data_IF_764191792215
#
_entry.id   IF_764191792215
#
_cell.length_a   1.000
_cell.length_b   1.000
_cell.length_c   1.000
_cell.angle_alpha   90.00
_cell.angle_beta   90.00
_cell.angle_gamma   90.00
#
_symmetry.space_group_name_H-M   'P 1'
#
loop_
_entity.id
_entity.type
_entity.pdbx_description
1 polymer ?
#
# COMPACT_ATOMS: atom_id res chain seq x y z
N UNK A 1 -30.18 -11.64 22.73
CA UNK A 1 -29.18 -10.73 22.67
C UNK A 1 -27.60 -11.51 23.29
N UNK A 2 -26.83 -11.60 22.53
CA UNK A 2 -25.41 -11.32 22.87
C UNK A 2 -25.02 -10.14 23.61
N UNK A 3 -24.93 -9.71 24.87
CA UNK A 3 -23.89 -8.58 25.41
C UNK A 3 -22.83 -8.34 25.16
N UNK A 4 -21.91 -7.47 25.10
CA UNK A 4 -20.28 -7.22 24.94
C UNK A 4 -19.67 -7.34 23.58
N UNK A 5 -19.53 -5.62 23.22
CA UNK A 5 -18.46 -5.24 22.67
C UNK A 5 -18.35 -3.94 23.25
N UNK A 6 -17.49 -3.78 24.45
CA UNK A 6 -16.57 -2.53 25.41
C UNK A 6 -15.30 -1.98 23.92
N UNK A 7 -16.11 -1.94 23.02
CA UNK A 7 -15.06 -1.39 22.02
C UNK A 7 -15.17 -0.08 21.88
N UNK A 8 -13.96 0.54 22.15
CA UNK A 8 -14.01 2.05 21.47
C UNK A 8 -14.51 2.18 20.49
N UNK A 9 -14.97 3.33 19.76
CA UNK A 9 -15.45 3.70 18.79
C UNK A 9 -14.00 4.65 18.39
N UNK A 10 -13.72 3.83 16.61
CA UNK A 10 -12.64 4.13 16.18
C UNK A 10 -13.19 4.93 14.84
N UNK A 11 -12.75 6.23 14.70
CA UNK A 11 -12.98 6.95 12.86
C UNK A 11 -11.91 6.57 11.86
N UNK A 12 -11.79 6.61 11.30
CA UNK A 12 -10.88 6.08 10.19
C UNK A 12 -10.68 6.62 9.02
N UNK A 13 -9.96 8.12 9.16
CA UNK A 13 -9.64 8.31 7.48
C UNK A 13 -9.48 7.51 6.08
N UNK A 14 -9.69 7.64 4.84
CA UNK A 14 -9.14 6.23 3.99
C UNK A 14 -8.64 7.52 2.90
N UNK A 15 -8.00 6.92 2.05
CA UNK A 15 -7.20 7.01 0.74
C UNK A 15 -7.29 6.50 -0.35
N UNK A 16 -6.37 7.09 -1.21
CA UNK A 16 -6.57 5.85 -2.72
C UNK A 16 -5.59 5.15 -2.70
N UNK A 17 -5.54 3.96 -1.85
CA UNK A 17 -4.93 2.74 -1.71
C UNK A 17 -5.56 1.53 -1.95
N UNK A 18 -4.83 0.89 -2.86
CA UNK A 18 -5.07 -0.57 -3.32
C UNK A 18 -5.18 -1.58 -2.00
N UNK A 19 -6.37 -2.71 -1.83
CA UNK A 19 -5.88 -3.52 -1.28
C UNK A 19 -5.80 -4.81 -1.39
N UNK A 20 -5.01 -5.99 -0.89
CA UNK A 20 -4.98 -7.74 -1.55
C UNK A 20 -5.86 -8.39 -0.43
N UNK A 21 -5.64 -9.13 -1.69
CA UNK A 21 -6.45 -10.60 -0.54
C UNK A 21 -5.46 -11.04 0.05
N UNK A 22 -5.75 -11.82 1.23
CA UNK A 22 -4.40 -12.72 2.05
C UNK A 22 -4.70 -14.00 1.38
N UNK A 23 -4.93 -14.39 0.59
CA UNK A 23 -4.79 -16.18 -0.08
C UNK A 23 -6.02 -15.91 -1.08
N UNK A 24 -6.12 -16.37 -2.06
CA UNK A 24 -6.86 -16.67 -3.45
C UNK A 24 -6.00 -17.96 -4.63
N UNK A 25 -6.66 -18.88 -5.17
CA UNK A 25 -6.66 -20.23 -5.22
C UNK A 25 -6.36 -20.77 -4.65
N UNK A 26 -6.48 -21.01 -3.22
CA UNK A 26 -5.85 -22.09 -2.68
C UNK A 26 -3.83 -21.28 -1.70
N UNK A 27 -3.67 -20.61 -2.14
CA UNK A 27 -2.17 -20.03 -1.67
C UNK A 27 -2.21 -18.80 -1.37
N UNK A 28 -1.33 -18.48 -0.44
CA UNK A 28 -1.33 -16.86 -0.04
C UNK A 28 -0.42 -15.42 -1.20
N UNK A 29 -1.59 -14.59 -1.15
CA UNK A 29 -1.33 -14.12 -2.59
C UNK A 29 0.26 -13.64 -2.93
N UNK A 30 1.15 -13.28 -1.87
CA UNK A 30 2.36 -13.07 -2.27
C UNK A 30 3.09 -13.95 -2.90
N UNK A 31 2.61 -15.60 -2.36
CA UNK A 31 3.71 -16.45 -3.28
C UNK A 31 2.87 -16.53 -5.20
N UNK A 32 1.91 -16.29 -4.94
CA UNK A 32 2.02 -15.83 -6.40
C UNK A 32 2.18 -14.62 -7.20
N UNK A 33 1.92 -13.67 -6.55
CA UNK A 33 2.69 -12.53 -6.84
C UNK A 33 4.35 -12.19 -7.15
N UNK A 34 4.78 -13.61 -6.82
CA UNK A 34 6.01 -13.55 -7.06
C UNK A 34 6.35 -14.33 -7.94
N UNK A 35 5.58 -15.62 -8.21
CA UNK A 35 5.80 -16.25 -9.29
C UNK A 35 5.19 -16.07 -10.68
N UNK A 36 4.22 -15.01 -10.69
CA UNK A 36 3.87 -14.56 -11.96
C UNK A 36 4.15 -13.93 -12.47
N UNK A 37 5.64 -13.31 -11.75
CA UNK A 37 6.39 -11.86 -12.11
C UNK A 37 5.74 -10.74 -12.12
N UNK A 38 4.60 -10.67 -10.97
CA UNK A 38 3.59 -9.37 -11.07
C UNK A 38 4.62 -8.37 -10.55
N UNK A 39 5.41 -8.85 -8.97
CA UNK A 39 6.48 -8.03 -8.40
C UNK A 39 7.81 -7.96 -9.18
N UNK A 40 8.48 -8.44 -10.05
CA UNK A 40 9.12 -8.25 -11.12
C UNK A 40 9.67 -6.83 -12.15
N UNK A 41 7.78 -6.65 -12.58
CA UNK A 41 7.95 -5.53 -12.74
C UNK A 41 8.72 -4.34 -12.49
N UNK A 42 9.33 -3.72 -13.52
CA UNK A 42 10.35 -2.56 -13.39
C UNK A 42 10.27 -1.28 -12.66
N UNK A 43 10.89 -0.61 -12.14
CA UNK A 43 10.35 0.70 -12.15
C UNK A 43 10.25 1.68 -12.76
N UNK A 44 10.76 1.63 -13.93
CA UNK A 44 10.62 2.45 -15.25
C UNK A 44 9.04 1.93 -15.53
N UNK A 45 8.92 1.02 -15.74
CA UNK A 45 7.54 0.38 -16.37
C UNK A 45 6.13 0.63 -15.19
N UNK A 46 6.60 0.36 -14.20
CA UNK A 46 5.52 1.24 -12.79
C UNK A 46 4.99 2.42 -12.92
N UNK A 47 6.43 3.40 -13.19
CA UNK A 47 6.33 4.75 -13.53
C UNK A 47 5.59 5.12 -14.54
N UNK A 48 6.04 5.08 -15.44
CA UNK A 48 5.45 4.68 -17.15
C UNK A 48 3.94 4.69 -16.94
N UNK A 49 3.43 3.90 -16.38
CA UNK A 49 2.13 3.02 -16.43
C UNK A 49 1.16 4.10 -15.12
N UNK A 50 1.69 4.51 -14.03
CA UNK A 50 1.17 5.10 -13.00
C UNK A 50 1.06 6.47 -12.83
N UNK A 51 2.10 7.06 -13.72
CA UNK A 51 2.60 8.62 -13.62
C UNK A 51 3.92 8.53 -12.43
N UNK A 52 4.21 7.98 -11.42
CA UNK A 52 4.71 7.66 -10.36
C UNK A 52 4.47 6.50 -9.33
N UNK A 53 5.63 5.73 -8.68
CA UNK A 53 5.52 5.10 -7.21
C UNK A 53 4.39 5.14 -6.77
N UNK A 54 3.13 4.12 -7.06
CA UNK A 54 2.00 4.15 -6.31
C UNK A 54 2.19 3.95 -4.72
N UNK A 55 1.59 4.20 -4.07
CA UNK A 55 1.39 3.06 -2.77
C UNK A 55 1.18 1.92 -3.01
N UNK A 56 1.90 1.39 -1.30
CA UNK A 56 1.67 -0.50 -1.87
C UNK A 56 0.05 -0.32 -1.44
N UNK A 57 -0.12 -1.81 -1.88
CA UNK A 57 -1.65 -1.82 -1.53
C UNK A 57 -1.45 -2.37 -0.11
N UNK A 58 -2.97 -2.11 0.99
CA UNK A 58 -3.27 -2.53 2.06
C UNK A 58 -2.72 -4.39 2.15
N UNK A 59 -2.09 -4.87 2.53
CA UNK A 59 -2.47 -6.64 3.12
C UNK A 59 -2.07 -6.68 4.49
N UNK A 60 -3.06 -7.71 4.80
CA UNK A 60 -3.69 -8.06 6.02
C UNK A 60 -2.43 -8.87 6.39
N UNK A 61 -2.28 -9.31 8.38
CA UNK A 61 -1.04 -10.08 8.20
C UNK A 61 -1.66 -11.27 8.07
N UNK A 62 -2.65 -12.08 8.63
CA UNK A 62 -3.26 -13.53 8.67
C UNK A 62 -4.45 -13.79 7.93
N UNK A 63 -5.60 -12.53 7.60
CA UNK A 63 -6.37 -12.93 7.07
C UNK A 63 -6.20 -11.01 5.77
N UNK A 64 -7.50 -11.79 5.11
CA UNK A 64 -7.97 -9.89 4.44
C UNK A 64 -8.22 -8.82 4.76
N UNK A 65 -7.99 -7.87 5.19
CA UNK A 65 -8.43 -6.90 5.82
C UNK A 65 -9.38 -6.06 4.51
N UNK A 66 -10.78 -5.29 4.42
CA UNK A 66 -11.52 -4.76 3.43
C UNK A 66 -11.90 -3.38 4.30
N UNK A 67 -12.10 -2.18 4.04
CA UNK A 67 -12.82 -0.93 4.19
C UNK A 67 -13.86 -1.55 4.68
N UNK A 68 -14.58 -2.44 3.80
CA UNK A 68 -15.84 -2.78 4.29
C UNK A 68 -16.74 -3.71 5.75
N UNK A 69 -15.21 -4.82 5.44
CA UNK A 69 -15.21 -5.70 6.72
C UNK A 69 -14.73 -4.48 8.01
N UNK A 70 -14.14 -3.48 7.89
CA UNK A 70 -13.95 -3.15 9.09
C UNK A 70 -15.09 -2.07 9.28
N UNK A 71 -15.52 -1.69 8.61
CA UNK A 71 -17.01 -0.76 8.50
C UNK A 71 -18.06 -1.89 9.09
N UNK A 72 -18.34 -3.17 8.95
CA UNK A 72 -19.01 -3.87 9.49
C UNK A 72 -18.68 -4.20 10.76
N UNK A 73 -17.55 -4.05 11.50
CA UNK A 73 -17.02 -4.40 12.83
C UNK A 73 -17.08 -3.25 13.78
N UNK A 74 -17.43 -1.90 12.87
CA UNK A 74 -18.31 -0.65 13.53
C UNK A 74 -17.17 0.32 13.39
N UNK A 75 -16.12 0.06 12.44
CA UNK A 75 -15.40 1.51 12.34
C UNK A 75 -16.01 2.42 11.42
N UNK A 76 -16.24 3.67 12.04
CA UNK A 76 -16.97 4.62 11.05
C UNK A 76 -15.28 5.23 9.79
N UNK A 77 -15.83 4.62 8.34
CA UNK A 77 -14.76 5.25 7.93
C UNK A 77 -15.44 6.90 7.44
N UNK A 78 -14.35 7.61 6.93
CA UNK A 78 -14.48 8.73 6.65
C UNK A 78 -13.52 9.11 5.21
N UNK A 79 -13.46 9.98 4.58
CA UNK A 79 -12.93 10.60 3.33
C UNK A 79 -11.82 10.75 3.66
N UNK A 80 -10.85 11.40 2.92
CA UNK A 80 -9.39 11.70 2.99
C UNK A 80 -9.41 13.04 4.00
N UNK A 81 -8.52 12.84 4.99
CA UNK A 81 -8.65 14.60 5.71
C UNK A 81 -7.71 14.99 4.93
N UNK A 82 -8.13 15.92 4.38
CA UNK A 82 -8.19 17.28 3.96
C UNK A 82 -7.58 18.35 4.55
N UNK A 83 -7.84 18.57 6.18
CA UNK A 83 -7.23 19.83 6.51
C UNK A 83 -7.61 19.46 8.46
N UNK A 84 -6.63 20.62 9.10
CA UNK A 84 -6.71 20.54 10.47
C UNK A 84 -6.73 22.09 10.87
N UNK A 85 -7.94 22.62 11.51
CA UNK A 85 -7.84 23.73 12.08
C UNK A 85 -7.52 23.81 13.71
N UNK A 86 -6.90 25.07 13.90
CA UNK A 86 -6.54 25.35 15.02
C UNK A 86 -7.64 25.47 16.19
N UNK A 87 -7.75 24.23 17.10
CA UNK A 87 -8.36 24.12 18.15
C UNK A 87 -8.92 22.21 17.91
N UNK A 88 -8.44 21.88 16.72
CA UNK A 88 -8.63 20.73 16.60
C UNK A 88 -9.95 19.86 15.79
N UNK A 89 -10.36 21.24 14.82
CA UNK A 89 -11.40 20.58 14.27
C UNK A 89 -10.95 20.08 12.70
N UNK A 90 -10.86 18.73 12.29
CA UNK A 90 -10.78 17.99 10.98
C UNK A 90 -11.97 18.33 10.20
N UNK A 91 -11.84 18.04 8.86
CA UNK A 91 -12.24 18.09 7.64
C UNK A 91 -11.79 17.16 6.60
N UNK A 92 -12.70 16.31 6.10
CA UNK A 92 -12.71 15.30 5.08
C UNK A 92 -13.29 15.99 3.83
N UNK A 93 -12.44 15.10 2.79
CA UNK A 93 -12.96 15.29 1.33
C UNK A 93 -14.37 14.35 1.28
N UNK A 94 -15.04 14.33 0.32
CA UNK A 94 -16.15 13.85 -0.10
C UNK A 94 -16.13 12.33 -0.82
N UNK A 95 -14.73 11.41 -0.94
CA UNK A 95 -13.88 10.95 -1.69
C UNK A 95 -14.10 9.21 -0.94
N UNK A 96 -14.91 8.66 0.09
CA UNK A 96 -14.96 7.52 0.41
C UNK A 96 -15.58 6.22 0.00
N UNK A 97 -16.38 6.71 -0.95
CA UNK A 97 -16.95 5.74 -2.39
C UNK A 97 -15.50 5.22 -2.91
N UNK A 98 -15.40 6.66 -2.99
CA UNK A 98 -14.31 6.47 -4.79
C UNK A 98 -13.25 5.17 -4.23
N UNK A 99 -12.43 5.63 -2.95
CA UNK A 99 -11.24 5.33 -2.01
C UNK A 99 -11.78 3.62 -1.80
N UNK A 100 -13.16 3.02 -1.97
CA UNK A 100 -13.38 1.68 -1.13
C UNK A 100 -13.37 1.48 -2.85
N UNK A 101 -13.92 1.85 -3.83
CA UNK A 101 -13.99 1.49 -5.35
C UNK A 101 -12.68 0.95 -5.87
N UNK A 102 -12.15 2.04 -5.42
CA UNK A 102 -10.66 1.68 -6.02
C UNK A 102 -9.74 0.95 -5.38
N UNK A 103 -9.94 0.66 -3.97
CA UNK A 103 -9.66 -0.50 -3.18
C UNK A 103 -10.12 -2.41 -3.81
N UNK A 104 -11.13 -2.17 -3.90
CA UNK A 104 -11.56 -3.20 -4.61
C UNK A 104 -11.02 -3.71 -6.07
N UNK A 105 -11.34 -2.65 -6.69
CA UNK A 105 -10.34 -2.58 -8.16
C UNK A 105 -9.20 -3.13 -8.20
N UNK A 106 -8.55 -2.51 -7.24
CA UNK A 106 -6.86 -3.01 -7.30
C UNK A 106 -7.14 -4.72 -6.73
N UNK A 107 -8.16 -5.36 -6.01
CA UNK A 107 -7.70 -7.01 -5.61
C UNK A 107 -8.55 -7.70 -6.66
N UNK A 108 -9.06 -6.97 -7.18
CA UNK A 108 -10.05 -7.69 -8.49
C UNK A 108 -9.07 -7.90 -9.77
N UNK A 109 -8.26 -6.94 -10.11
CA UNK A 109 -7.12 -6.68 -10.55
C UNK A 109 -6.01 -7.35 -10.69
N UNK A 110 -5.62 -7.97 -9.26
CA UNK A 110 -4.52 -8.66 -8.91
C UNK A 110 -5.20 -10.25 -9.28
N UNK A 111 -6.34 -10.50 -8.64
CA UNK A 111 -6.94 -11.60 -8.59
C UNK A 111 -7.31 -12.21 -10.40
N UNK A 112 -7.47 -11.19 -11.04
CA UNK A 112 -7.30 -11.96 -12.77
C UNK A 112 -5.94 -11.67 -13.10
N UNK A 113 -4.65 -10.76 -12.50
CA UNK A 113 -3.55 -11.63 -13.11
C UNK A 113 -3.23 -12.87 -12.28
N UNK A 114 -3.37 -13.34 -11.48
CA UNK A 114 -3.36 -14.50 -11.24
C UNK A 114 -3.97 -15.87 -11.71
N UNK A 115 -5.00 -15.69 -11.86
CA UNK A 115 -5.65 -16.45 -12.63
C UNK A 115 -5.62 -16.23 -14.21
N UNK A 116 -5.13 -15.58 -14.94
CA UNK A 116 -4.38 -15.24 -16.52
C UNK A 116 -2.88 -16.23 -16.17
N UNK A 117 -1.99 -16.04 -14.88
CA UNK A 117 -1.06 -16.10 -15.01
C UNK A 117 -0.96 -17.90 -14.65
N UNK A 118 -2.18 -18.65 -14.22
CA UNK A 118 -2.38 -20.16 -13.55
C UNK A 118 -2.89 -20.49 -14.88
N UNK A 119 -4.18 -19.50 -15.66
CA UNK A 119 -3.96 -20.60 -16.97
C UNK A 119 -2.72 -20.93 -18.10
N UNK A 120 -2.02 -19.66 -18.46
CA UNK A 120 -1.17 -20.02 -19.09
C UNK A 120 0.16 -21.16 -18.92
N UNK A 121 -0.13 -20.81 -17.51
CA UNK A 121 1.38 -22.06 -16.79
C UNK A 121 0.16 -23.81 -17.04
N UNK A 122 -0.89 -23.39 -16.59
CA UNK A 122 -1.31 -24.50 -16.67
C UNK A 122 -1.59 -25.59 -15.32
N UNK A 123 -1.17 -24.48 -14.30
CA UNK A 123 -1.48 -25.09 -12.70
C UNK A 123 -2.57 -25.47 -12.44
N UNK A 124 -2.66 -26.36 -12.43
CA UNK A 124 -3.67 -27.03 -11.20
C UNK A 124 -4.33 -26.54 -9.96
N UNK A 125 -5.14 -25.33 -10.21
CA UNK A 125 -5.04 -24.56 -8.59
C UNK A 125 -6.72 -24.74 -8.63
N UNK A 126 -6.97 -24.77 -6.96
CA UNK A 126 -8.12 -24.65 -6.44
C UNK A 126 -9.30 -23.19 -6.72
N UNK A 127 -10.68 -23.78 -7.10
CA UNK A 127 -11.38 -23.18 -7.77
C UNK A 127 -11.30 -21.71 -6.58
N UNK A 128 -11.24 -20.46 -7.09
CA UNK A 128 -11.87 -19.51 -5.87
C UNK A 128 -13.15 -19.17 -5.33
N UNK A 129 -12.96 -19.22 -4.17
CA UNK A 129 -13.54 -19.15 -3.38
C UNK A 129 -14.04 -17.47 -2.72
N UNK A 130 -15.23 -16.90 -2.63
CA UNK A 130 -15.32 -16.15 -2.10
C UNK A 130 -14.60 -15.46 -0.94
N UNK A 131 -13.99 -14.54 -0.80
CA UNK A 131 -13.80 -14.12 0.51
C UNK A 131 -14.77 -13.25 1.33
N UNK A 132 -14.75 -13.41 2.71
CA UNK A 132 -16.17 -13.28 3.54
C UNK A 132 -15.60 -11.75 3.62
N UNK A 133 -14.20 -11.29 3.73
CA UNK A 133 -14.24 -9.57 3.89
C UNK A 133 -13.88 -8.70 2.46
N UNK A 134 -14.30 -9.86 1.37
CA UNK A 134 -14.71 -8.67 -0.14
C UNK A 134 -16.14 -8.96 -0.03
N UNK A 135 -16.80 -9.51 0.57
CA UNK A 135 -18.65 -9.79 0.66
C UNK A 135 -19.45 -8.79 1.31
N UNK A 136 -18.81 -8.36 2.15
CA UNK A 136 -19.85 -6.96 3.12
C UNK A 136 -19.48 -5.87 2.20
N UNK A 137 -21.01 -5.65 3.07
CA UNK A 137 -21.51 -4.57 2.71
C UNK A 137 -21.12 -3.22 3.57
N UNK A 138 -20.30 -2.32 2.73
CA UNK A 138 -19.57 -1.44 3.76
C UNK A 138 -21.37 -0.31 4.37
N UNK A 139 -21.08 -0.40 5.47
CA UNK A 139 -21.85 0.82 6.70
C UNK A 139 -21.27 2.11 6.74
N UNK A 140 -22.14 2.75 6.22
CA UNK A 140 -21.30 4.43 6.20
C UNK A 140 -22.82 5.17 6.89
N UNK A 141 -22.27 6.44 7.23
CA UNK A 141 -22.75 7.04 8.41
C UNK A 141 -24.08 7.88 7.62
N UNK A 142 -25.28 8.71 7.85
CA UNK A 142 -26.33 9.34 6.92
C UNK A 142 -26.94 10.25 7.77
N UNK A 143 -26.06 11.19 7.40
CA UNK A 143 -25.36 11.88 6.28
C UNK A 143 -23.82 11.58 6.89
N UNK A 144 -23.18 11.42 5.45
CA UNK A 144 -21.62 11.89 5.64
C UNK A 144 -21.28 12.53 6.63
N UNK A 145 -20.03 12.68 7.21
CA UNK A 145 -19.48 12.87 8.07
C UNK A 145 -18.22 13.54 7.12
N UNK A 146 -18.49 14.72 7.13
CA UNK A 146 -17.51 16.21 6.18
C UNK A 146 -16.61 17.16 7.22
N UNK A 147 -16.60 16.78 8.61
CA UNK A 147 -15.57 17.57 9.46
C UNK A 147 -16.45 16.83 10.91
N UNK A 148 -15.32 16.83 11.74
CA UNK A 148 -15.54 15.84 12.92
C UNK A 148 -14.10 16.96 13.73
N UNK A 149 -15.01 17.20 15.03
CA UNK A 149 -14.16 18.24 16.60
C UNK A 149 -13.82 16.89 17.03
N UNK A 150 -12.46 16.75 17.37
CA UNK A 150 -11.74 16.00 18.23
C UNK A 150 -12.58 15.85 19.60
N UNK A 151 -12.81 17.02 20.42
CA UNK A 151 -12.99 17.28 21.78
C UNK A 151 -14.65 16.82 21.96
N UNK A 152 -15.19 17.37 20.90
CA UNK A 152 -16.72 17.23 20.69
C UNK A 152 -16.89 15.50 20.94
N UNK A 153 -15.85 15.25 19.55
CA UNK A 153 -16.40 13.34 19.09
C UNK A 153 -15.72 12.66 20.38
N UNK A 154 -15.22 12.73 21.81
CA UNK A 154 -14.71 11.91 22.50
C UNK A 154 -12.81 11.31 21.90
N UNK A 155 -12.90 12.28 21.05
CA UNK A 155 -11.33 11.58 20.41
C UNK A 155 -10.18 11.96 21.46
N UNK A 156 -9.84 10.99 21.98
CA UNK A 156 -8.51 11.00 22.79
C UNK A 156 -7.22 10.53 22.12
N UNK A 157 -7.44 9.93 20.98
CA UNK A 157 -6.43 9.65 20.29
C UNK A 157 -5.94 9.59 18.57
N UNK A 158 -5.46 10.07 18.69
CA UNK A 158 -5.32 10.04 16.81
C UNK A 158 -3.78 9.34 16.47
N UNK A 159 -3.79 8.24 15.64
CA UNK A 159 -2.90 7.84 15.28
C UNK A 159 -2.18 8.14 13.53
N UNK A 160 -1.13 8.48 13.60
CA UNK A 160 -1.19 8.53 12.21
C UNK A 160 -0.35 7.38 11.27
N UNK A 161 -1.37 6.91 10.45
CA UNK A 161 -1.28 5.91 9.91
C UNK A 161 -0.49 6.48 8.21
N UNK A 162 0.01 7.51 8.40
CA UNK A 162 -0.06 8.33 6.88
C UNK A 162 1.52 8.20 5.61
N UNK A 163 2.21 6.80 5.78
CA UNK A 163 3.41 6.39 5.51
C UNK A 163 4.49 6.67 6.04
N UNK A 164 5.47 7.04 5.45
CA UNK A 164 6.93 7.32 5.37
C UNK A 164 7.52 7.70 4.29
N UNK A 165 8.68 8.61 4.49
CA UNK A 165 9.37 8.88 3.18
C UNK A 165 10.79 9.12 3.77
N UNK A 166 12.10 8.76 3.09
CA UNK A 166 13.38 8.95 3.29
C UNK A 166 13.59 10.25 3.17
N UNK A 167 14.62 10.76 4.42
CA UNK A 167 15.03 11.49 4.55
C UNK A 167 16.72 11.94 4.05
N UNK A 168 16.78 12.21 3.13
CA UNK A 168 18.31 12.30 2.62
C UNK A 168 19.16 13.59 2.84
N UNK A 169 18.45 14.57 2.96
CA UNK A 169 19.03 16.32 3.02
C UNK A 169 20.36 16.35 3.87
N UNK A 170 20.65 15.11 4.14
CA UNK A 170 22.39 15.02 4.73
C UNK A 170 23.17 15.04 3.87
N UNK A 171 22.69 14.37 2.63
CA UNK A 171 23.29 13.75 1.41
C UNK A 171 23.95 15.47 0.62
N UNK A 172 25.09 15.67 0.62
CA UNK A 172 25.34 17.20 0.36
C UNK A 172 26.39 17.09 -0.91
N UNK A 173 25.68 16.14 -1.69
CA UNK A 173 26.38 15.52 -2.79
C UNK A 173 25.52 16.59 -3.99
N UNK A 174 25.82 17.56 -4.70
CA UNK A 174 25.39 17.73 -6.30
C UNK A 174 24.83 17.05 -7.55
N UNK A 175 23.90 16.17 -7.45
CA UNK A 175 23.65 15.35 -8.47
C UNK A 175 22.75 13.86 -8.11
N UNK A 176 22.96 14.31 -6.38
CA UNK A 176 23.11 12.67 -5.51
C UNK A 176 21.07 12.54 -5.62
N UNK A 177 20.33 13.81 -5.39
CA UNK A 177 19.06 13.71 -5.37
C UNK A 177 18.71 15.02 -6.42
N UNK A 178 17.33 14.40 -6.34
CA UNK A 178 16.38 15.36 -7.17
C UNK A 178 15.61 16.63 -6.58
N UNK A 179 14.90 17.08 -7.06
CA UNK A 179 14.21 18.53 -6.56
C UNK A 179 12.98 18.39 -5.50
N UNK A 180 12.92 16.87 -5.22
CA UNK A 180 11.79 16.69 -3.82
C UNK A 180 13.01 15.94 -2.91
N UNK A 181 14.00 15.95 -3.33
CA UNK A 181 15.45 15.76 -2.27
C UNK A 181 15.09 13.66 -2.22
N UNK A 182 15.27 13.40 -2.79
CA UNK A 182 15.36 11.63 -3.14
C UNK A 182 16.01 11.35 -4.50
N UNK A 183 16.66 10.15 -3.90
CA UNK A 183 17.96 9.60 -4.62
C UNK A 183 17.76 9.60 -6.35
N UNK A 184 18.34 10.06 -7.07
CA UNK A 184 18.86 10.02 -8.10
C UNK A 184 19.76 8.62 -8.59
N UNK A 185 19.13 7.26 -8.77
CA UNK A 185 19.70 6.23 -8.95
C UNK A 185 19.12 5.44 -10.30
N UNK A 186 19.48 4.45 -10.93
CA UNK A 186 19.50 3.41 -11.97
C UNK A 186 19.95 1.91 -10.70
N UNK A 187 18.60 1.50 -10.50
CA UNK A 187 18.54 -0.06 -9.77
C UNK A 187 19.42 0.50 -8.47
N UNK A 188 19.32 1.34 -7.49
CA UNK A 188 20.31 1.35 -6.78
C UNK A 188 21.46 2.04 -6.90
N UNK A 189 22.10 2.10 -8.35
CA UNK A 189 23.39 3.00 -8.48
C UNK A 189 23.68 4.05 -8.81
N UNK A 190 24.23 5.21 -8.60
CA UNK A 190 23.75 6.71 -8.70
C UNK A 190 24.60 6.96 -9.79
N UNK A 191 24.37 8.23 -10.31
CA UNK A 191 24.99 8.87 -11.53
C UNK A 191 26.70 9.37 -11.10
N UNK A 192 27.07 9.51 -9.97
CA UNK A 192 28.20 9.73 -8.95
C UNK A 192 29.04 8.42 -8.55
N UNK A 193 30.30 8.39 -9.34
CA UNK A 193 31.08 6.86 -9.09
C UNK A 193 30.99 7.34 -7.50
N UNK A 194 30.83 5.87 -7.03
CA UNK A 194 30.93 5.51 -5.46
C UNK A 194 30.02 6.10 -4.71
N UNK A 195 28.90 6.19 -4.92
CA UNK A 195 27.49 6.35 -4.61
C UNK A 195 26.53 5.01 -4.82
N UNK A 196 25.75 4.98 -4.01
CA UNK A 196 24.85 3.40 -4.42
C UNK A 196 23.66 3.56 -3.11
N UNK A 197 22.35 3.43 -3.43
CA UNK A 197 21.48 3.44 -2.66
C UNK A 197 20.60 1.99 -2.00
N UNK A 198 20.87 1.44 -1.58
CA UNK A 198 20.03 0.07 -0.63
C UNK A 198 18.82 -0.04 -0.08
N UNK A 199 17.93 -0.49 -0.62
CA UNK A 199 16.79 -0.91 0.19
C UNK A 199 15.64 -0.22 0.20
N UNK A 200 16.00 1.13 -1.39
CA UNK A 200 15.21 2.07 -1.81
C UNK A 200 13.95 1.19 -2.31
N UNK A 201 12.43 2.09 -2.13
CA UNK A 201 11.12 1.30 -2.39
C UNK A 201 11.37 1.42 -3.76
N UNK A 202 10.38 0.64 -4.26
CA UNK A 202 10.68 0.34 -5.42
C UNK A 202 12.01 0.54 -6.41
N UNK A 203 12.83 0.68 -5.89
CA UNK A 203 14.58 0.74 -6.55
C UNK A 203 14.27 0.60 -7.67
N UNK A 204 14.76 -1.16 -8.61
CA UNK A 204 14.52 -1.67 -9.11
C UNK A 204 13.56 -2.57 -9.97
N UNK A 205 12.60 -2.83 -9.08
CA UNK A 205 11.36 -3.18 -9.38
C UNK A 205 10.07 -3.31 -8.41
N UNK A 206 8.51 -3.65 -8.44
CA UNK A 206 7.88 -3.23 -7.32
C UNK A 206 8.43 -3.95 -6.15
N UNK A 207 9.01 -5.02 -6.04
CA UNK A 207 9.77 -5.51 -4.98
C UNK A 207 10.61 -5.36 -4.55
N UNK A 208 11.37 -4.11 -4.84
CA UNK A 208 12.54 -3.59 -3.82
C UNK A 208 11.84 -2.90 -2.93
N UNK A 209 12.94 -2.84 -1.61
CA UNK A 209 12.53 -2.20 -0.58
C UNK A 209 11.35 -3.07 0.64
N UNK A 210 11.37 -4.28 0.26
CA UNK A 210 10.81 -5.31 1.26
C UNK A 210 11.68 -6.62 1.44
N UNK A 211 11.50 -7.30 2.34
CA UNK A 211 12.63 -7.75 3.24
C UNK A 211 12.60 -9.11 1.69
N UNK A 212 11.64 -9.77 1.55
CA UNK A 212 11.89 -10.72 0.36
C UNK A 212 13.12 -11.10 -0.49
N UNK A 213 13.39 -9.24 -0.96
CA UNK A 213 14.21 -8.97 -2.04
C UNK A 213 15.61 -8.88 -2.49
N UNK A 214 15.65 -8.73 -0.38
CA UNK A 214 16.89 -7.96 -0.24
C UNK A 214 18.59 -8.82 -0.62
N UNK A 215 17.87 -10.06 -0.64
CA UNK A 215 18.93 -11.21 -1.29
C UNK A 215 19.23 -11.02 -2.82
N UNK A 216 18.26 -10.76 -3.59
CA UNK A 216 18.78 -10.46 -5.11
C UNK A 216 19.42 -9.19 -5.31
N UNK A 217 18.69 -7.79 -4.02
CA UNK A 217 19.50 -6.82 -4.70
C UNK A 217 20.65 -6.50 -4.45
N UNK A 218 20.81 -7.02 -2.88
CA UNK A 218 22.39 -6.84 -2.44
C UNK A 218 23.65 -7.10 -3.17
N UNK A 219 23.48 -8.47 -3.53
CA UNK A 219 24.12 -9.07 -3.97
C UNK A 219 24.84 -8.45 -5.77
N UNK A 220 23.81 -7.57 -6.21
CA UNK A 220 23.97 -7.05 -7.39
C UNK A 220 24.64 -5.75 -7.20
N UNK A 221 24.44 -4.79 -6.28
CA UNK A 221 24.96 -3.73 -5.32
C UNK A 221 26.41 -4.16 -5.43
N UNK A 222 26.66 -5.10 -4.79
CA UNK A 222 27.74 -5.40 -4.14
C UNK A 222 29.03 -6.11 -5.29
N UNK A 223 28.24 -6.71 -6.56
CA UNK A 223 28.92 -6.78 -7.80
C UNK A 223 29.45 -5.92 -8.60
N UNK A 224 28.48 -5.13 -8.38
CA UNK A 224 28.91 -3.48 -9.04
C UNK A 224 30.19 -3.10 -8.28
N UNK A 225 29.97 -2.88 -7.26
CA UNK A 225 30.80 -2.16 -6.63
C UNK A 225 32.37 -2.77 -6.73
N UNK A 226 32.41 -4.21 -6.53
CA UNK A 226 33.55 -4.65 -7.00
C UNK A 226 34.04 -4.51 -7.98
N UNK A 227 33.72 -4.52 -9.65
CA UNK A 227 33.88 -4.81 -10.91
C UNK A 227 34.25 -2.87 -11.48
N UNK A 228 33.71 -2.14 -10.28
CA UNK A 228 34.15 -0.49 -10.09
C UNK A 228 35.06 0.07 -9.12
N UNK A 229 35.65 -0.57 -8.35
CA UNK A 229 36.31 -0.45 -7.22
C UNK A 229 38.18 -0.25 -7.59
#
# INVERSE_FOLDING_TARGET
KPSDTTGRKEDRSTSRVGRLPRRYRGRDIMLWLLESGFLDVRREEVIRVAGRIPARGVLGSTHTISLQALSAQGVVLLGRLTGIEDGGSLSFADDLEANVRFADEASENVKRHVDDYISRMGIDAPVAEPDPAETVVMRQPNPTIGSLDLSRSGVTSVVWCTGFKGDFSWMRLPGALDSAGQPVHVDGVAALPGLYFAGLDFASTRKSGIILVIAEEAPRLVEHIAVHS
#
